data_IF_787919688273
#
_entry.id   IF_787919688273
#
_cell.length_a   1.000
_cell.length_b   1.000
_cell.length_c   1.000
_cell.angle_alpha   90.00
_cell.angle_beta   90.00
_cell.angle_gamma   90.00
#
_symmetry.space_group_name_H-M   'P 1'
#
loop_
_entity.id
_entity.type
_entity.pdbx_description
1 polymer ?
#
# COMPACT_ATOMS: atom_id res chain seq x y z
N UNK A 1 -9.94 3.98 -19.43
CA UNK A 1 -9.20 4.34 -18.04
C UNK A 1 -8.21 4.12 -18.70
N UNK A 2 -7.28 5.15 -19.22
CA UNK A 2 -6.14 4.61 -20.29
C UNK A 2 -5.10 5.03 -20.18
N UNK A 3 -4.82 6.12 -19.21
CA UNK A 3 -3.36 7.39 -19.86
C UNK A 3 -2.77 7.96 -18.44
N UNK A 4 -3.92 7.80 -17.18
CA UNK A 4 -3.36 7.89 -16.33
C UNK A 4 -2.24 7.24 -15.25
N UNK A 5 -1.48 8.07 -14.70
CA UNK A 5 -0.39 7.33 -13.74
C UNK A 5 -1.28 7.25 -12.63
N UNK A 6 -1.11 5.86 -12.01
CA UNK A 6 -1.81 5.42 -10.74
C UNK A 6 -0.99 4.68 -9.97
N UNK A 7 -0.81 4.64 -8.33
CA UNK A 7 0.30 4.44 -7.60
C UNK A 7 -1.22 3.50 -6.84
N UNK A 8 -0.57 2.18 -6.21
CA UNK A 8 -1.69 1.59 -5.00
C UNK A 8 -1.82 2.07 -3.67
N UNK A 9 -2.44 2.21 -3.19
CA UNK A 9 -2.87 2.49 -1.51
C UNK A 9 -2.57 0.81 -0.91
N UNK A 10 -2.01 0.72 0.37
CA UNK A 10 -2.46 -0.32 1.23
C UNK A 10 -2.91 -0.36 2.30
N UNK A 11 -4.09 -0.51 2.58
CA UNK A 11 -4.90 -0.19 4.32
C UNK A 11 -4.37 -1.84 4.78
N UNK A 12 -4.26 -1.17 6.03
CA UNK A 12 -3.45 -2.49 7.09
C UNK A 12 -4.70 -2.05 8.50
N UNK A 13 -4.59 -3.18 9.35
CA UNK A 13 -5.25 -2.98 10.75
C UNK A 13 -4.46 -4.49 11.12
N UNK A 14 -4.12 -3.58 12.61
CA UNK A 14 -2.87 -4.58 12.93
C UNK A 14 -2.06 -4.96 11.68
N UNK A 15 -1.91 -6.41 12.01
CA UNK A 15 -0.89 -7.55 11.05
C UNK A 15 -1.33 -7.54 9.58
N UNK A 16 -2.44 -7.19 9.15
CA UNK A 16 -3.65 -7.84 8.41
C UNK A 16 -3.38 -6.87 7.43
N UNK A 17 -3.45 -7.11 6.05
CA UNK A 17 -4.19 -6.73 4.92
C UNK A 17 -5.59 -6.56 4.88
N UNK A 18 -6.60 -5.50 4.97
CA UNK A 18 -7.76 -5.01 4.81
C UNK A 18 -8.23 -4.67 3.50
N UNK A 19 -6.90 -3.91 2.18
CA UNK A 19 -8.05 -3.19 1.11
C UNK A 19 -6.82 -2.37 0.88
N UNK A 20 -7.63 -1.68 -0.13
CA UNK A 20 -6.94 -0.53 -0.82
C UNK A 20 -7.49 0.03 -1.89
N UNK A 21 -6.95 1.18 -2.34
CA UNK A 21 -7.33 2.05 -3.73
C UNK A 21 -6.34 1.95 -4.71
N UNK A 22 -6.72 2.45 -6.23
CA UNK A 22 -5.75 3.50 -6.52
C UNK A 22 -5.88 4.42 -6.38
N UNK A 23 -4.69 5.31 -5.91
CA UNK A 23 -4.94 6.91 -6.52
C UNK A 23 -4.53 7.19 -7.82
N UNK A 24 -5.61 7.72 -8.86
CA UNK A 24 -5.34 7.78 -9.81
C UNK A 24 -4.95 9.61 -10.73
N UNK A 25 -4.01 9.87 -10.86
CA UNK A 25 -3.20 11.12 -11.27
C UNK A 25 -4.15 11.62 -12.25
N UNK A 26 -5.38 12.12 -12.65
CA UNK A 26 -5.73 11.78 -14.00
C UNK A 26 -5.53 13.30 -14.56
N UNK A 27 -5.18 14.54 -14.20
CA UNK A 27 -4.93 15.70 -14.82
C UNK A 27 -3.39 16.33 -14.35
N UNK A 28 -2.26 15.12 -14.01
CA UNK A 28 -1.14 15.54 -13.23
C UNK A 28 -0.16 15.95 -14.47
N UNK A 29 0.36 17.14 -14.56
CA UNK A 29 1.67 17.33 -15.75
C UNK A 29 2.88 16.69 -14.73
N UNK A 30 3.95 16.31 -15.42
CA UNK A 30 5.22 15.64 -15.81
C UNK A 30 6.10 16.28 -14.30
N UNK A 31 5.74 17.30 -14.30
CA UNK A 31 6.78 18.50 -12.96
C UNK A 31 5.94 19.12 -11.89
N UNK A 32 4.09 18.09 -11.78
CA UNK A 32 3.51 18.74 -10.46
C UNK A 32 3.96 17.63 -9.31
N UNK A 33 3.61 18.28 -7.98
CA UNK A 33 3.41 17.66 -7.08
C UNK A 33 2.23 16.37 -7.08
N UNK A 34 2.70 15.36 -6.20
CA UNK A 34 1.44 14.47 -5.94
C UNK A 34 0.47 14.15 -5.16
N UNK A 35 0.47 15.51 -4.63
CA UNK A 35 -1.02 16.63 -4.09
C UNK A 35 -1.37 17.21 -4.30
N UNK A 36 -1.30 17.54 -6.28
CA UNK A 36 -1.99 17.87 -7.14
C UNK A 36 -3.67 17.46 -7.30
N UNK A 37 -4.12 18.62 -7.22
CA UNK A 37 -5.71 18.70 -7.21
C UNK A 37 -6.57 17.66 -8.44
N UNK A 38 -7.48 16.88 -8.29
CA UNK A 38 -7.58 15.94 -9.37
C UNK A 38 -7.55 14.76 -9.38
N UNK A 39 -6.66 14.14 -8.50
CA UNK A 39 -6.75 12.58 -7.90
C UNK A 39 -8.01 12.20 -7.48
N UNK A 40 -8.18 11.04 -8.58
CA UNK A 40 -8.89 9.88 -8.10
C UNK A 40 -8.84 8.56 -7.70
N UNK A 41 -10.25 8.62 -7.22
CA UNK A 41 -9.92 7.14 -6.10
C UNK A 41 -10.55 6.05 -6.80
N UNK A 42 -9.63 4.81 -7.05
CA UNK A 42 -10.46 3.49 -7.34
C UNK A 42 -10.20 2.27 -6.91
N UNK A 43 -11.19 1.32 -6.61
CA UNK A 43 -11.11 0.54 -5.29
C UNK A 43 -10.50 -0.66 -6.20
N UNK A 44 -9.34 -0.92 -4.72
CA UNK A 44 -8.54 -1.89 -5.70
C UNK A 44 -8.98 -3.43 -4.73
N UNK A 45 -9.99 -3.90 -5.89
CA UNK A 45 -10.84 -4.61 -6.05
C UNK A 45 -9.58 -6.08 -6.15
N UNK A 46 -9.57 -6.86 -4.28
CA UNK A 46 -8.88 -7.25 -3.83
C UNK A 46 -9.99 -8.52 -4.12
N UNK A 47 -9.73 -9.53 -5.91
CA UNK A 47 -10.85 -9.93 -6.08
C UNK A 47 -11.16 -11.33 -5.11
N UNK A 48 -11.95 -11.90 -5.03
CA UNK A 48 -12.31 -13.30 -3.91
C UNK A 48 -11.19 -13.98 -3.93
N UNK A 49 -10.97 -14.00 -2.36
CA UNK A 49 -10.23 -14.59 -2.12
C UNK A 49 -8.31 -14.08 -2.07
N UNK A 50 -7.23 -13.36 -2.04
CA UNK A 50 -6.36 -12.15 -2.51
C UNK A 50 -4.80 -13.10 -1.85
N UNK A 51 -5.31 -13.62 -0.72
CA UNK A 51 -4.04 -13.78 -0.19
C UNK A 51 -2.66 -15.27 -0.34
N UNK A 52 -3.31 -15.99 -1.42
CA UNK A 52 -2.26 -17.09 -2.23
C UNK A 52 -2.20 -16.30 -3.04
N UNK A 53 -0.30 -16.32 -3.68
CA UNK A 53 -0.14 -16.32 -4.56
C UNK A 53 -0.70 -17.91 -5.59
N UNK A 54 -0.44 -17.16 -7.16
CA UNK A 54 -0.86 -18.38 -7.76
C UNK A 54 0.80 -18.78 -8.24
N UNK A 55 1.47 -20.08 -8.12
CA UNK A 55 2.55 -20.56 -8.56
C UNK A 55 2.79 -20.40 -9.81
N UNK A 56 3.71 -20.12 -10.39
CA UNK A 56 4.07 -20.43 -11.69
C UNK A 56 3.32 -19.50 -12.93
N UNK A 57 2.87 -18.28 -12.14
CA UNK A 57 2.74 -17.18 -13.12
C UNK A 57 3.57 -16.52 -13.52
N UNK A 58 4.19 -15.97 -14.32
CA UNK A 58 4.93 -14.91 -14.86
C UNK A 58 4.85 -13.50 -13.72
N UNK A 59 5.79 -13.09 -13.35
CA UNK A 59 6.04 -11.53 -12.45
C UNK A 59 4.83 -10.68 -12.88
N UNK A 60 4.18 -9.56 -12.42
CA UNK A 60 3.27 -8.41 -12.97
C UNK A 60 2.11 -9.47 -13.96
N UNK A 61 2.13 -10.55 -14.28
CA UNK A 61 0.84 -10.86 -14.91
C UNK A 61 -0.25 -11.47 -14.20
N UNK A 62 -0.38 -11.94 -13.20
CA UNK A 62 -1.29 -12.31 -11.93
C UNK A 62 -1.67 -11.39 -11.77
N UNK A 63 -3.32 -10.67 -11.31
CA UNK A 63 -3.34 -9.61 -10.72
C UNK A 63 -3.59 -10.15 -8.93
N UNK A 64 -3.78 -11.35 -8.82
CA UNK A 64 -3.44 -11.87 -7.10
C UNK A 64 -2.15 -11.92 -7.10
N UNK A 65 -1.28 -12.21 -7.49
CA UNK A 65 0.49 -12.17 -7.18
C UNK A 65 0.86 -10.54 -7.56
N UNK A 66 0.16 -9.72 -8.04
CA UNK A 66 0.73 -8.26 -8.02
C UNK A 66 -0.12 -7.67 -6.82
N UNK A 67 -0.93 -8.01 -5.90
CA UNK A 67 -1.83 -7.54 -4.95
C UNK A 67 -1.25 -8.03 -4.03
N UNK A 68 -0.39 -9.39 -4.19
CA UNK A 68 -0.01 -10.42 -2.68
C UNK A 68 1.34 -9.33 -2.30
N UNK A 69 2.28 -8.92 -3.63
CA UNK A 69 3.29 -8.21 -3.54
C UNK A 69 2.88 -6.82 -2.36
N UNK A 70 1.77 -6.07 -3.56
CA UNK A 70 1.62 -5.12 -2.75
C UNK A 70 1.87 -4.98 -0.69
N UNK A 71 0.88 -6.06 -0.84
CA UNK A 71 0.82 -6.41 0.75
C UNK A 71 2.00 -6.93 1.51
N UNK A 72 2.99 -7.64 0.38
CA UNK A 72 4.31 -7.84 1.51
C UNK A 72 5.26 -6.55 2.12
N UNK A 73 5.04 -5.72 0.94
CA UNK A 73 5.36 -4.99 1.17
C UNK A 73 4.97 -3.70 2.30
N UNK A 74 3.80 -3.54 2.22
CA UNK A 74 2.95 -3.03 3.07
C UNK A 74 3.19 -3.39 4.20
N UNK A 75 3.50 -4.34 4.89
CA UNK A 75 3.88 -5.14 5.75
C UNK A 75 5.24 -5.02 6.58
N UNK A 76 5.92 -4.68 5.52
CA UNK A 76 7.67 -4.55 5.77
C UNK A 76 7.61 -2.93 6.33
N UNK A 77 6.57 -2.67 5.89
CA UNK A 77 6.32 -0.87 5.69
C UNK A 77 5.99 -0.51 7.04
N UNK A 78 5.09 -1.19 7.57
CA UNK A 78 4.29 -1.32 8.74
C UNK A 78 5.53 -1.62 9.79
N UNK A 79 6.40 -2.87 9.42
CA UNK A 79 7.36 -3.51 10.87
C UNK A 79 8.44 -2.43 10.56
N UNK A 80 9.32 -1.92 9.98
CA UNK A 80 9.70 -0.42 10.14
C UNK A 80 9.34 0.62 10.92
N UNK A 81 8.06 0.89 10.46
CA UNK A 81 7.26 2.00 11.22
C UNK A 81 7.38 1.46 12.69
N UNK A 82 6.56 0.37 13.32
CA UNK A 82 6.82 0.06 14.04
C UNK A 82 8.29 -0.17 14.86
N UNK A 83 8.84 -0.54 14.77
CA UNK A 83 10.45 0.03 14.99
C UNK A 83 11.18 1.48 15.02
N UNK A 84 10.68 2.35 14.63
CA UNK A 84 10.82 3.23 14.13
C UNK A 84 10.48 4.27 16.07
N UNK A 85 8.44 3.89 15.74
CA UNK A 85 7.94 3.89 17.40
C UNK A 85 8.12 3.80 18.33
N UNK A 86 8.78 2.69 18.40
CA UNK A 86 9.29 2.13 19.82
C UNK A 86 10.69 2.47 19.74
N UNK A 87 11.47 2.90 19.10
CA UNK A 87 12.68 3.73 19.02
C UNK A 87 12.99 4.95 19.23
N UNK A 88 11.46 5.90 19.07
CA UNK A 88 11.74 7.17 19.53
C UNK A 88 10.04 7.40 19.90
N UNK A 89 9.90 6.55 21.26
CA UNK A 89 8.72 6.67 22.15
C UNK A 89 8.84 7.20 23.39
N UNK A 90 8.41 8.47 23.65
CA UNK A 90 8.90 9.81 24.47
C UNK A 90 8.22 9.17 26.15
N UNK A 91 7.47 7.94 26.13
CA UNK A 91 7.06 7.61 27.26
C UNK A 91 7.93 6.31 27.51
N UNK A 92 9.08 5.97 26.91
CA UNK A 92 9.82 4.92 27.26
C UNK A 92 10.36 5.02 28.62
N UNK A 93 11.16 6.22 29.02
CA UNK A 93 11.77 6.07 30.26
C UNK A 93 10.83 6.65 31.27
N UNK A 94 9.26 6.80 31.27
CA UNK A 94 8.40 7.10 32.18
C UNK A 94 7.72 5.89 32.95
N UNK A 95 7.83 5.05 31.97
CA UNK A 95 7.12 3.31 32.72
C UNK A 95 8.39 2.78 33.08
N UNK A 96 9.62 2.60 33.08
CA UNK A 96 10.58 2.09 33.22
C UNK A 96 11.24 2.27 34.81
N UNK A 97 10.56 3.36 35.34
CA UNK A 97 11.05 4.09 36.84
C UNK A 97 9.75 3.80 37.68
#
# INVERSE_FOLDING_TARGET
VHEAVAEPVVYMMDRYVIGGFYRVHAQRGIDENLNAPGASYVPLAFAESPHLPRPGEKPGASAPNRFYMYGVIGRLAMLAASYELEATDPQAEAEAA
#
